data_IF_007842772387
#
_entry.id   IF_007842772387
#
_cell.length_a   1.000
_cell.length_b   1.000
_cell.length_c   1.000
_cell.angle_alpha   90.00
_cell.angle_beta   90.00
_cell.angle_gamma   90.00
#
_symmetry.space_group_name_H-M   'P 1'
#
loop_
_entity.id
_entity.type
_entity.pdbx_description
1 polymer ?
#
# COMPACT_ATOMS: atom_id res chain seq x y z
N UNK A 1 -22.29 -4.93 -12.18
CA UNK A 1 -21.06 -4.66 -11.98
C UNK A 1 -20.89 -5.56 -10.58
N UNK A 2 -19.94 -6.24 -10.08
CA UNK A 2 -19.35 -6.71 -9.11
C UNK A 2 -18.31 -6.71 -8.73
N UNK A 3 -18.06 -6.45 -7.03
CA UNK A 3 -17.18 -6.29 -6.11
C UNK A 3 -16.18 -7.36 -6.19
N UNK A 4 -14.97 -7.88 -6.40
CA UNK A 4 -14.49 -9.13 -6.39
C UNK A 4 -13.54 -9.36 -5.00
N UNK A 5 -13.37 -8.40 -4.33
CA UNK A 5 -12.84 -8.78 -3.26
C UNK A 5 -12.76 -7.15 -2.54
N UNK A 6 -12.96 -7.07 -1.45
CA UNK A 6 -12.67 -5.88 -0.24
C UNK A 6 -11.90 -6.60 0.75
N UNK A 7 -10.60 -5.94 1.17
CA UNK A 7 -9.41 -5.98 2.08
C UNK A 7 -9.12 -4.81 3.03
N UNK A 8 -9.36 -5.28 3.91
CA UNK A 8 -8.35 -4.57 5.22
C UNK A 8 -7.01 -5.11 5.31
N UNK A 9 -6.05 -4.83 5.42
CA UNK A 9 -4.77 -5.42 5.36
C UNK A 9 -3.86 -4.44 6.47
N UNK A 10 -3.09 -4.99 7.39
CA UNK A 10 -1.99 -4.56 7.91
C UNK A 10 -0.75 -4.59 7.38
N UNK A 11 0.03 -3.39 7.11
CA UNK A 11 1.40 -4.13 6.11
C UNK A 11 2.41 -3.69 7.42
N UNK A 12 3.53 -4.37 7.37
CA UNK A 12 5.20 -3.83 8.15
C UNK A 12 6.16 -3.64 6.92
N UNK A 13 7.12 -2.55 6.95
CA UNK A 13 8.10 -3.35 6.10
C UNK A 13 9.21 -2.12 6.11
N UNK A 14 10.32 -2.10 5.42
CA UNK A 14 11.31 -0.90 5.10
C UNK A 14 11.03 -0.15 4.22
N UNK A 15 11.24 1.15 4.33
CA UNK A 15 11.42 2.55 3.61
C UNK A 15 13.03 2.64 3.18
N UNK A 16 13.15 3.31 2.02
CA UNK A 16 14.78 3.25 2.05
C UNK A 16 14.62 4.99 0.94
N UNK A 17 15.45 5.92 1.56
CA UNK A 17 14.90 7.15 0.72
C UNK A 17 17.12 6.79 0.58
N UNK A 18 17.26 7.59 -0.85
CA UNK A 18 18.35 7.07 -1.35
C UNK A 18 19.55 7.86 -0.24
N UNK A 19 19.40 9.11 0.17
CA UNK A 19 20.32 9.99 0.80
C UNK A 19 19.15 10.37 2.55
N UNK A 20 18.54 9.85 2.74
CA UNK A 20 17.75 9.44 3.60
C UNK A 20 17.37 8.42 4.85
N UNK A 21 18.41 7.70 4.18
CA UNK A 21 18.53 6.45 5.29
C UNK A 21 17.02 5.30 5.50
N UNK A 22 17.23 4.51 5.97
CA UNK A 22 16.50 3.44 6.12
C UNK A 22 14.81 4.29 7.25
N UNK A 23 13.71 3.88 6.88
CA UNK A 23 12.54 4.14 8.20
C UNK A 23 11.77 2.61 8.38
N UNK A 24 11.51 2.64 8.99
CA UNK A 24 10.43 1.32 9.68
C UNK A 24 8.89 1.74 9.36
N UNK A 25 8.20 1.16 8.34
CA UNK A 25 7.20 1.49 7.89
C UNK A 25 5.92 0.63 8.68
N UNK A 26 4.89 1.17 8.92
CA UNK A 26 3.58 0.47 8.87
C UNK A 26 2.58 1.10 8.35
N UNK A 27 1.65 0.66 7.59
CA UNK A 27 0.39 0.96 6.34
C UNK A 27 -0.35 0.05 6.69
N UNK A 28 -1.71 0.87 6.59
CA UNK A 28 -2.98 0.23 6.69
C UNK A 28 -3.81 0.73 5.31
N UNK A 29 -4.23 -0.58 4.96
CA UNK A 29 -4.81 -0.65 3.69
C UNK A 29 -5.87 -0.71 3.28
N UNK A 30 -6.81 -0.22 2.69
CA UNK A 30 -8.14 -0.89 2.12
C UNK A 30 -8.28 -0.82 0.98
N UNK A 31 -8.35 -1.49 0.38
CA UNK A 31 -8.46 -1.86 -1.55
C UNK A 31 -9.53 -2.75 -1.30
N UNK A 32 -9.55 -2.41 -3.05
CA UNK A 32 -11.33 -3.51 -3.91
C UNK A 32 -10.65 -3.57 -5.34
N UNK A 33 -11.21 -4.97 -5.66
CA UNK A 33 -11.06 -5.50 -6.77
C UNK A 33 -12.63 -5.17 -7.65
N UNK A 34 -12.80 -4.76 -9.00
CA UNK A 34 -14.00 -5.03 -9.83
C UNK A 34 -13.61 -5.98 -10.74
N UNK A 35 -14.44 -7.00 -10.96
CA UNK A 35 -14.59 -7.97 -11.72
C UNK A 35 -15.88 -7.50 -12.95
N UNK A 36 -15.39 -7.54 -13.66
CA UNK A 36 -16.53 -7.08 -15.13
C UNK A 36 -16.51 -8.57 -15.64
N UNK A 37 -17.65 -8.61 -16.70
CA UNK A 37 -18.01 -10.18 -17.24
C UNK A 37 -17.49 -10.14 -18.81
N UNK A 38 -16.65 -9.10 -18.91
CA UNK A 38 -15.58 -8.47 -20.32
C UNK A 38 -14.51 -7.80 -20.17
N UNK A 39 -13.62 -7.61 -18.85
CA UNK A 39 -12.90 -7.58 -18.74
C UNK A 39 -11.87 -7.65 -17.37
N UNK A 40 -10.50 -7.56 -17.67
CA UNK A 40 -9.40 -7.83 -16.56
C UNK A 40 -9.64 -6.92 -15.66
N UNK A 41 -9.61 -7.58 -14.36
CA UNK A 41 -10.12 -6.75 -12.83
C UNK A 41 -9.02 -5.66 -12.79
N UNK A 42 -9.89 -4.27 -12.27
CA UNK A 42 -9.20 -3.24 -12.48
C UNK A 42 -9.28 -3.05 -10.40
N UNK A 43 -8.15 -2.66 -10.04
CA UNK A 43 -7.95 -2.73 -8.47
C UNK A 43 -7.29 -1.07 -8.28
N UNK A 44 -8.27 -1.11 -6.98
CA UNK A 44 -8.17 0.13 -6.39
C UNK A 44 -7.96 0.53 -4.98
N UNK A 45 -7.40 0.88 -4.46
CA UNK A 45 -7.48 1.16 -2.83
C UNK A 45 -6.24 2.59 -2.36
N UNK A 46 -7.08 2.49 -0.89
CA UNK A 46 -5.93 3.63 -0.02
C UNK A 46 -5.18 3.56 1.11
N UNK A 47 -4.65 4.09 1.59
CA UNK A 47 -4.00 3.46 2.76
C UNK A 47 -3.21 4.97 4.06
N UNK A 48 -3.12 4.71 4.80
CA UNK A 48 -2.84 5.36 5.86
C UNK A 48 -1.45 4.41 6.47
N UNK A 49 -0.31 5.52 6.41
CA UNK A 49 1.10 5.09 6.82
C UNK A 49 1.92 5.66 7.74
N UNK A 50 2.77 5.20 8.26
CA UNK A 50 3.79 5.50 9.68
C UNK A 50 5.37 5.49 9.49
N UNK A 51 5.92 6.11 8.86
CA UNK A 51 7.04 5.86 8.82
C UNK A 51 8.16 6.52 10.08
N UNK A 52 8.85 5.60 10.67
CA UNK A 52 9.85 6.30 11.49
C UNK A 52 11.02 5.79 11.39
N UNK A 53 12.09 6.52 12.19
CA UNK A 53 13.73 6.32 12.78
C UNK A 53 13.81 7.09 13.41
N UNK A 54 14.95 6.84 14.69
CA UNK A 54 15.34 7.54 15.80
C UNK A 54 15.03 8.89 15.62
N UNK A 55 14.97 9.41 14.54
CA UNK A 55 15.56 11.37 14.76
C UNK A 55 14.25 11.80 13.26
N UNK A 56 13.58 10.60 12.58
CA UNK A 56 12.20 11.58 11.85
C UNK A 56 11.48 10.48 12.02
N UNK A 57 9.97 11.33 11.88
CA UNK A 57 8.68 10.80 11.94
C UNK A 57 8.03 11.20 10.66
N UNK A 58 7.39 10.45 9.46
CA UNK A 58 6.80 10.52 8.41
C UNK A 58 5.11 9.90 8.70
N UNK A 59 4.06 11.18 8.59
CA UNK A 59 2.93 10.11 8.13
C UNK A 59 1.91 10.19 7.05
N UNK A 60 1.89 9.60 6.05
CA UNK A 60 0.88 9.16 4.87
C UNK A 60 0.02 8.96 4.64
N UNK A 61 -0.48 9.73 3.53
CA UNK A 61 -1.92 9.19 2.80
C UNK A 61 -1.57 8.77 1.64
N UNK A 62 -1.63 7.33 1.08
CA UNK A 62 -1.74 7.19 0.04
C UNK A 62 -2.92 6.39 -0.77
N UNK A 63 -3.06 6.81 -2.12
CA UNK A 63 -3.80 6.14 -2.97
C UNK A 63 -3.15 5.20 -4.37
N UNK A 64 -3.73 4.00 -4.63
CA UNK A 64 -3.16 3.35 -5.52
C UNK A 64 -4.28 2.71 -6.46
N UNK A 65 -4.06 2.64 -7.67
CA UNK A 65 -4.57 2.52 -8.68
C UNK A 65 -3.96 1.17 -9.91
N UNK A 66 -4.34 0.49 -10.04
CA UNK A 66 -4.26 -0.44 -11.32
C UNK A 66 -4.93 -0.44 -12.23
N UNK A 67 -4.43 0.76 -13.36
CA UNK A 67 -4.72 1.67 -14.75
C UNK A 67 -4.69 0.28 -15.94
N UNK A 68 -3.36 -0.90 -16.01
CA UNK A 68 -3.32 -1.48 -17.13
C UNK A 68 -4.39 -2.90 -16.87
N UNK A 69 -4.78 -2.84 -15.74
CA UNK A 69 -5.84 -4.51 -15.56
C UNK A 69 -5.40 -5.99 -15.88
N UNK A 70 -4.14 -5.72 -15.52
CA UNK A 70 -2.80 -6.57 -15.67
C UNK A 70 -2.93 -7.12 -14.40
N UNK A 71 -2.93 -8.50 -14.35
CA UNK A 71 -2.50 -9.41 -12.98
C UNK A 71 -1.74 -10.62 -13.43
N UNK A 72 -0.48 -10.70 -12.87
CA UNK A 72 0.17 -11.81 -13.68
C UNK A 72 -0.20 -13.14 -12.43
N UNK A 73 -1.09 -14.19 -13.14
CA UNK A 73 -1.04 -15.81 -12.17
C UNK A 73 0.38 -16.55 -11.99
N UNK A 74 1.39 -16.20 -10.85
CA UNK A 74 1.95 -16.67 -10.78
C UNK A 74 1.25 -18.36 -10.10
N UNK A 75 0.43 -18.43 -9.50
CA UNK A 75 -0.37 -19.43 -8.89
C UNK A 75 -1.56 -19.18 -8.81
N UNK A 76 -2.18 -20.73 -8.67
CA UNK A 76 -4.37 -20.19 -8.26
C UNK A 76 -4.34 -19.08 -7.43
N UNK A 77 -3.24 -19.16 -6.45
CA UNK A 77 -3.49 -18.80 -4.91
C UNK A 77 -2.64 -17.36 -5.32
N UNK A 78 -1.56 -16.92 -5.92
CA UNK A 78 -0.87 -16.00 -5.91
C UNK A 78 -1.16 -15.44 -7.09
N UNK A 79 -1.40 -14.07 -6.70
CA UNK A 79 -1.40 -12.67 -8.00
C UNK A 79 -0.45 -11.89 -7.54
N UNK A 80 0.14 -11.39 -8.99
CA UNK A 80 0.92 -10.24 -8.60
C UNK A 80 0.29 -8.85 -9.72
N UNK A 81 0.19 -7.74 -9.27
CA UNK A 81 -0.63 -6.91 -9.70
C UNK A 81 0.20 -5.53 -9.89
N UNK A 82 0.73 -5.32 -10.85
CA UNK A 82 1.45 -3.29 -10.86
C UNK A 82 0.49 -2.46 -10.55
N UNK A 83 0.74 -1.20 -9.90
CA UNK A 83 0.12 -0.25 -9.73
C UNK A 83 0.67 1.34 -9.80
N UNK A 84 0.08 2.32 -10.21
CA UNK A 84 0.46 3.23 -10.00
C UNK A 84 0.05 3.95 -8.31
N UNK A 85 0.78 4.71 -7.55
CA UNK A 85 0.25 5.19 -6.09
C UNK A 85 0.82 7.04 -6.60
N UNK A 86 0.03 7.53 -5.68
CA UNK A 86 0.27 9.10 -5.11
C UNK A 86 0.38 8.74 -3.98
N UNK A 87 0.85 9.35 -3.14
CA UNK A 87 1.22 9.57 -1.77
C UNK A 87 1.46 10.86 -0.94
N UNK A 88 0.84 11.35 -0.21
CA UNK A 88 0.48 12.88 0.37
C UNK A 88 1.54 12.74 1.75
N UNK A 89 2.61 13.27 1.92
CA UNK A 89 3.32 13.12 3.11
C UNK A 89 3.66 14.22 4.50
N UNK A 90 3.38 14.13 5.52
CA UNK A 90 3.64 14.87 6.39
C UNK A 90 4.69 14.54 7.54
N UNK A 91 5.64 15.44 7.28
CA UNK A 91 7.28 14.44 8.21
C UNK A 91 7.35 15.52 9.18
N UNK A 92 8.17 15.06 10.59
CA UNK A 92 8.49 15.93 11.24
C UNK A 92 10.30 15.44 11.47
N UNK A 93 11.19 15.86 11.55
CA UNK A 93 12.42 16.32 11.92
C UNK A 93 12.81 16.80 12.93
N UNK A 94 12.95 16.00 14.27
CA UNK A 94 13.56 16.16 15.47
C UNK A 94 15.08 16.66 15.49
N UNK A 95 15.86 16.15 14.49
CA UNK A 95 17.42 16.28 14.60
C UNK A 95 18.03 18.26 14.73
N UNK A 96 17.42 18.90 14.29
CA UNK A 96 17.96 20.26 14.21
C UNK A 96 16.66 21.27 14.76
N UNK A 97 17.40 21.51 16.06
CA UNK A 97 17.02 22.45 16.81
C UNK A 97 15.59 23.39 16.63
N UNK A 98 15.05 23.39 15.57
CA UNK A 98 14.66 24.26 14.94
C UNK A 98 13.15 23.12 14.31
N UNK A 99 12.53 21.95 14.79
CA UNK A 99 11.54 21.40 15.11
C UNK A 99 11.13 21.39 13.39
N UNK A 100 11.64 20.67 12.53
CA UNK A 100 11.39 21.35 11.09
C UNK A 100 9.89 20.30 10.63
N UNK A 101 8.90 21.24 10.03
CA UNK A 101 7.45 20.49 9.41
C UNK A 101 7.70 20.72 7.91
N UNK A 102 7.11 19.53 7.06
CA UNK A 102 6.97 20.07 5.76
C UNK A 102 5.99 18.58 5.34
N UNK A 103 5.43 19.20 4.09
CA UNK A 103 4.62 18.59 3.23
C UNK A 103 4.96 18.24 2.13
N UNK A 104 5.26 17.04 1.74
CA UNK A 104 5.49 15.85 0.70
C UNK A 104 4.62 15.49 -0.34
N UNK A 105 4.87 15.30 -1.70
CA UNK A 105 3.78 14.48 -2.54
C UNK A 105 5.02 13.75 -3.08
N UNK A 106 4.56 12.02 -3.22
CA UNK A 106 4.99 10.69 -3.71
C UNK A 106 4.33 10.19 -4.80
N UNK A 107 4.43 10.79 -6.15
CA UNK A 107 4.27 9.33 -7.29
C UNK A 107 5.26 8.47 -7.39
N UNK A 108 4.75 7.27 -7.26
CA UNK A 108 5.36 5.90 -8.04
C UNK A 108 4.93 4.79 -8.19
N UNK A 109 5.50 4.12 -8.67
CA UNK A 109 4.90 2.46 -9.32
C UNK A 109 5.13 1.92 -8.15
N UNK A 110 4.36 0.58 -8.09
CA UNK A 110 4.50 -0.50 -7.31
C UNK A 110 4.05 -1.99 -7.52
N UNK A 111 4.13 -3.07 -7.23
CA UNK A 111 3.54 -4.16 -7.30
C UNK A 111 3.43 -4.95 -5.84
N UNK A 112 2.06 -5.68 -6.64
CA UNK A 112 0.88 -5.91 -4.91
C UNK A 112 0.97 -7.67 -5.56
N UNK A 113 1.52 -8.32 -4.49
CA UNK A 113 1.20 -9.97 -4.96
C UNK A 113 0.29 -9.84 -2.88
N UNK A 114 -0.63 -10.63 -3.74
CA UNK A 114 -1.99 -11.24 -2.87
C UNK A 114 -2.09 -12.83 -2.53
N UNK A 115 -1.43 -13.72 -1.84
CA UNK A 115 -2.21 -14.52 -1.14
C UNK A 115 -3.30 -15.41 -0.67
N UNK A 116 -3.82 -15.42 -1.08
CA UNK A 116 -4.93 -15.96 -0.05
C UNK A 116 -6.19 -16.92 -0.96
N UNK A 117 -6.63 -17.88 0.09
CA UNK A 117 -8.03 -18.42 -0.07
C UNK A 117 -9.19 -18.25 0.46
N UNK A 118 -8.93 -18.08 1.18
CA UNK A 118 -10.02 -17.93 2.91
C UNK A 118 -10.45 -16.19 2.77
N UNK A 119 -10.61 -16.12 4.66
CA UNK A 119 -10.97 -15.04 5.09
C UNK A 119 -9.88 -14.01 5.16
N UNK A 120 -8.64 -14.73 5.17
CA UNK A 120 -7.44 -14.14 5.46
C UNK A 120 -6.41 -14.09 4.15
N UNK A 121 -5.45 -12.95 4.12
CA UNK A 121 -4.58 -12.79 3.52
C UNK A 121 -3.53 -12.36 3.36
N UNK A 122 -2.70 -13.12 3.24
CA UNK A 122 -0.68 -12.43 3.21
C UNK A 122 -0.78 -11.60 1.92
N UNK A 123 -0.12 -10.40 2.16
CA UNK A 123 0.61 -9.85 0.79
C UNK A 123 2.03 -9.43 0.99
N UNK A 124 2.66 -8.71 0.04
CA UNK A 124 3.43 -7.85 -0.48
C UNK A 124 3.77 -7.66 -1.46
N UNK A 125 4.34 -6.28 -0.79
CA UNK A 125 4.18 -4.90 -1.01
C UNK A 125 5.85 -4.49 -1.79
N UNK A 126 5.94 -4.20 -3.13
CA UNK A 126 7.15 -3.41 -2.99
C UNK A 126 6.97 -2.42 -4.12
N UNK A 127 7.55 -1.48 -3.74
CA UNK A 127 7.38 0.10 -4.27
C UNK A 127 8.67 0.91 -4.34
N UNK A 128 8.32 1.77 -5.87
CA UNK A 128 9.58 2.63 -5.68
C UNK A 128 8.77 4.15 -6.39
N UNK A 129 8.76 5.31 -5.72
CA UNK A 129 8.61 6.50 -5.95
C UNK A 129 9.52 7.33 -5.64
N UNK A 130 9.00 8.81 -5.80
CA UNK A 130 10.14 9.83 -6.27
C UNK A 130 9.29 10.99 -5.38
N UNK A 131 10.02 11.78 -4.44
CA UNK A 131 9.74 12.30 -3.40
C UNK A 131 9.82 13.78 -4.04
N UNK A 132 8.31 14.41 -4.72
CA UNK A 132 8.49 15.75 -4.92
C UNK A 132 8.38 16.61 -3.58
N UNK A 133 9.23 16.88 -2.81
CA UNK A 133 9.35 18.09 -1.80
C UNK A 133 10.85 18.76 -2.37
N UNK A 134 10.55 20.02 -2.36
CA UNK A 134 11.37 20.80 -2.49
C UNK A 134 13.00 20.59 -1.63
N UNK A 135 12.23 20.76 -0.84
CA UNK A 135 13.39 20.71 0.96
C UNK A 135 14.03 19.20 1.04
N UNK A 136 13.47 17.83 0.60
CA UNK A 136 14.00 17.08 0.27
C UNK A 136 14.72 16.67 -0.60
N UNK A 137 14.44 17.43 -1.79
CA UNK A 137 15.10 17.34 -3.33
C UNK A 137 16.28 18.23 -2.84
N UNK A 138 16.56 19.01 -2.15
CA UNK A 138 17.73 19.90 -2.34
C UNK A 138 19.15 19.41 -1.51
N UNK A 139 18.62 18.24 -0.49
CA UNK A 139 19.37 17.45 0.14
C UNK A 139 19.73 15.44 0.10
N UNK A 140 18.34 14.92 -0.96
CA UNK A 140 18.25 14.23 -1.13
C UNK A 140 18.00 13.99 -2.62
N UNK A 141 18.42 12.96 -3.23
CA UNK A 141 17.57 12.76 -4.32
C UNK A 141 16.24 11.90 -4.04
N UNK A 142 15.62 12.53 -4.26
CA UNK A 142 14.00 11.90 -3.92
C UNK A 142 13.40 10.65 -4.16
N UNK A 143 14.21 9.99 -4.79
CA UNK A 143 13.98 8.21 -5.19
C UNK A 143 13.89 7.50 -3.61
N UNK A 144 12.87 6.91 -3.71
CA UNK A 144 12.63 5.92 -2.73
C UNK A 144 12.06 4.73 -3.01
N UNK A 145 12.43 3.44 -2.33
CA UNK A 145 12.16 2.30 -2.47
C UNK A 145 11.70 1.54 -1.15
N UNK A 146 10.25 0.76 -1.36
CA UNK A 146 9.78 0.45 -0.54
C UNK A 146 9.49 -0.97 -0.54
N UNK A 147 9.59 -1.84 0.64
CA UNK A 147 9.15 -3.11 0.64
C UNK A 147 8.83 -3.68 2.08
N UNK A 148 7.26 -4.15 1.47
CA UNK A 148 6.73 -4.84 2.92
C UNK A 148 6.19 -6.21 3.11
N UNK A 149 6.16 -6.22 3.77
CA UNK A 149 4.86 -7.78 4.23
C UNK A 149 3.65 -7.49 4.86
N UNK A 150 2.87 -8.38 4.92
CA UNK A 150 1.55 -7.94 5.60
C UNK A 150 0.17 -8.66 5.47
N UNK A 151 -0.62 -8.86 6.53
CA UNK A 151 -1.95 -9.24 6.68
C UNK A 151 -3.29 -8.85 6.61
N UNK A 152 -4.17 -9.55 5.48
CA UNK A 152 -5.20 -8.67 5.68
C UNK A 152 -6.82 -9.94 6.01
N UNK A 153 -7.41 -9.20 5.63
CA UNK A 153 -9.29 -9.26 6.10
C UNK A 153 -9.80 -9.39 4.80
N UNK A 154 -10.83 -10.64 4.15
CA UNK A 154 -11.09 -10.37 3.39
C UNK A 154 -12.75 -10.39 3.63
N UNK A 155 -13.41 -8.83 3.68
CA UNK A 155 -14.47 -8.55 4.05
C UNK A 155 -15.79 -9.66 3.36
N UNK A 156 -15.71 -9.51 1.72
CA UNK A 156 -16.61 -9.77 0.88
C UNK A 156 -17.23 -11.74 1.78
N UNK A 157 -15.55 -12.01 1.81
CA UNK A 157 -15.72 -13.45 2.05
C UNK A 157 -16.13 -13.88 3.45
N UNK A 158 -15.83 -12.83 4.40
CA UNK A 158 -16.13 -13.16 5.85
C UNK A 158 -17.59 -12.78 5.96
N UNK A 159 -18.18 -11.76 5.37
CA UNK A 159 -19.89 -11.82 5.46
C UNK A 159 -20.58 -12.89 4.73
N UNK A 160 -20.04 -13.56 3.10
CA UNK A 160 -20.69 -14.28 2.87
C UNK A 160 -20.45 -15.58 3.59
N UNK A 161 -19.47 -16.08 4.40
CA UNK A 161 -19.96 -17.16 5.48
C UNK A 161 -20.24 -16.89 6.49
N UNK A 162 -21.08 -15.76 6.73
CA UNK A 162 -21.73 -15.28 8.10
C UNK A 162 -23.32 -15.74 7.59
N UNK A 163 -23.29 -15.16 6.61
CA UNK A 163 -24.82 -15.14 6.05
C UNK A 163 -25.11 -16.76 5.67
N UNK A 164 -24.18 -17.79 4.95
CA UNK A 164 -24.72 -19.20 4.97
C UNK A 164 -24.76 -19.56 6.10
N UNK A 165 -24.18 -19.47 7.02
CA UNK A 165 -24.16 -19.78 8.32
C UNK A 165 -25.28 -19.19 9.61
N UNK A 166 -26.16 -18.71 8.71
CA UNK A 166 -27.60 -18.51 9.44
C UNK A 166 -28.69 -18.88 8.63
N UNK A 167 -28.17 -19.70 7.64
CA UNK A 167 -29.48 -20.05 6.73
C UNK A 167 -29.24 -21.29 7.31
N UNK A 168 -28.47 -21.95 7.99
CA UNK A 168 -28.39 -23.42 8.33
C UNK A 168 -28.70 -23.47 9.39
N UNK A 169 -29.67 -22.67 9.92
CA UNK A 169 -30.08 -22.61 11.51
C UNK A 169 -31.87 -22.40 11.37
#
# INVERSE_FOLDING_TARGET
MGWWFTNYSLLYGGLYHLQGGYLQNIEFVYDQGTKTCTSRPSHFGFGANTSFNHNYAEFGLKAFYNPTRITFWISRMLHLSPYLYAQANYTFDNLVSDNRQYFGFQPGLGFLTIHGRKKVTFRISAQVGYNINPYVNEVAHGLSVELKVGIGLNIKRIRAAKKAAAEDL
#
